data_IF_008613807529
#
_entry.id   IF_008613807529
#
_cell.length_a   1.000
_cell.length_b   1.000
_cell.length_c   1.000
_cell.angle_alpha   90.00
_cell.angle_beta   90.00
_cell.angle_gamma   90.00
#
_symmetry.space_group_name_H-M   'P 1'
#
loop_
_entity.id
_entity.type
_entity.pdbx_description
1 polymer ?
#
# COMPACT_ATOMS: atom_id res chain seq x y z
N UNK A 1 -13.99 -19.59 5.62
CA UNK A 1 -12.97 -18.91 4.96
C UNK A 1 -11.57 -18.44 5.62
N UNK A 2 -10.77 -19.35 4.96
CA UNK A 2 -9.39 -19.46 5.52
C UNK A 2 -8.75 -18.12 5.35
N UNK A 3 -8.44 -17.76 6.08
CA UNK A 3 -7.58 -15.71 5.94
C UNK A 3 -6.58 -16.30 5.45
N UNK A 4 -5.78 -15.97 4.55
CA UNK A 4 -4.61 -16.05 3.79
C UNK A 4 -3.52 -15.34 5.05
N UNK A 5 -2.68 -16.55 5.27
CA UNK A 5 -1.39 -15.67 6.14
C UNK A 5 -0.75 -14.77 5.09
N UNK A 6 -0.29 -13.24 4.64
CA UNK A 6 0.93 -12.73 3.86
C UNK A 6 2.18 -12.40 4.76
N UNK A 7 2.18 -12.91 6.02
CA UNK A 7 3.30 -13.70 6.38
C UNK A 7 4.34 -14.15 6.09
N UNK A 8 3.52 -15.45 5.51
CA UNK A 8 4.53 -16.33 5.15
C UNK A 8 4.63 -16.44 3.58
N UNK A 9 4.55 -15.06 2.98
CA UNK A 9 4.22 -15.16 1.01
C UNK A 9 5.49 -13.76 1.06
N UNK A 10 6.68 -14.56 0.62
CA UNK A 10 7.72 -13.57 0.23
C UNK A 10 7.37 -13.09 -1.12
N UNK A 11 7.63 -11.71 -1.48
CA UNK A 11 7.41 -11.32 -2.78
C UNK A 11 9.16 -10.34 -2.97
N UNK A 12 9.78 -10.81 -2.29
CA UNK A 12 11.53 -10.01 -2.34
C UNK A 12 11.69 -10.37 -3.66
N UNK A 13 11.84 -11.63 -4.37
CA UNK A 13 12.44 -11.95 -5.64
C UNK A 13 11.44 -11.14 -7.06
N UNK A 14 10.16 -11.37 -6.71
CA UNK A 14 9.23 -10.86 -7.62
C UNK A 14 9.71 -9.21 -7.77
N UNK A 15 9.59 -8.80 -6.97
CA UNK A 15 9.86 -7.36 -6.92
C UNK A 15 11.27 -6.69 -7.58
N UNK A 16 12.25 -8.03 -7.26
CA UNK A 16 13.96 -7.68 -7.81
C UNK A 16 13.54 -8.07 -9.04
N UNK A 17 12.58 -9.05 -9.83
CA UNK A 17 12.67 -8.79 -11.45
C UNK A 17 12.02 -8.41 -12.09
N UNK A 18 10.65 -7.25 -11.58
CA UNK A 18 10.34 -6.31 -11.89
C UNK A 18 11.04 -5.07 -11.85
N UNK A 19 11.91 -5.09 -10.78
CA UNK A 19 13.09 -3.91 -10.94
C UNK A 19 13.81 -4.27 -11.97
N UNK A 20 14.42 -5.27 -12.32
CA UNK A 20 15.44 -5.93 -13.51
C UNK A 20 14.80 -5.19 -14.91
N UNK A 21 13.46 -5.63 -14.96
CA UNK A 21 13.01 -6.12 -16.37
C UNK A 21 12.36 -4.05 -16.53
N UNK A 22 12.78 -3.32 -15.58
CA UNK A 22 11.69 -2.22 -16.01
C UNK A 22 10.49 -1.75 -16.11
N UNK A 23 10.13 -2.57 -15.08
CA UNK A 23 8.41 -3.00 -15.14
C UNK A 23 8.05 -2.12 -14.16
N UNK A 24 8.53 -1.76 -13.30
CA UNK A 24 8.50 -1.53 -11.71
C UNK A 24 8.10 -0.10 -11.93
N UNK A 25 6.25 0.48 -11.92
CA UNK A 25 6.35 1.99 -12.13
C UNK A 25 6.86 3.16 -11.07
N UNK A 26 7.13 4.13 -11.83
CA UNK A 26 7.30 4.88 -10.76
C UNK A 26 6.10 5.64 -9.66
N UNK A 27 6.54 5.36 -8.21
CA UNK A 27 5.56 5.11 -7.45
C UNK A 27 4.53 6.98 -7.64
N UNK A 28 5.43 7.92 -8.18
CA UNK A 28 5.31 8.95 -8.32
C UNK A 28 4.22 9.27 -9.32
N UNK A 29 4.43 8.65 -10.28
CA UNK A 29 3.13 8.45 -11.48
C UNK A 29 2.05 6.98 -11.11
N UNK A 30 2.18 6.46 -10.34
CA UNK A 30 1.44 5.27 -9.83
C UNK A 30 -0.08 5.66 -9.37
N UNK A 31 -0.84 5.79 -9.98
CA UNK A 31 -2.47 5.81 -9.92
C UNK A 31 -2.73 4.60 -9.91
N UNK A 32 -3.60 3.98 -8.64
CA UNK A 32 -4.20 2.46 -7.76
C UNK A 32 -5.31 2.13 -9.39
N UNK A 33 -5.40 4.03 -9.24
CA UNK A 33 -7.59 3.34 -9.76
C UNK A 33 -7.44 3.60 -11.25
N UNK A 34 -5.99 3.61 -12.00
CA UNK A 34 -5.76 3.67 -13.61
C UNK A 34 -5.24 2.50 -13.54
N UNK A 35 -5.28 1.68 -13.00
CA UNK A 35 -4.87 -0.51 -13.14
C UNK A 35 -6.22 -0.95 -12.52
N UNK A 36 -7.18 -0.50 -11.36
CA UNK A 36 -8.15 -1.04 -11.02
C UNK A 36 -9.57 -0.52 -11.82
N UNK A 37 -9.42 0.45 -12.01
CA UNK A 37 -10.52 1.25 -12.85
C UNK A 37 -11.37 2.38 -11.99
N UNK A 38 -11.86 3.05 -12.46
CA UNK A 38 -12.66 3.83 -11.63
C UNK A 38 -14.55 3.30 -11.48
N UNK A 39 -14.77 1.55 -11.58
CA UNK A 39 -15.42 0.94 -11.61
C UNK A 39 -15.65 0.23 -10.61
N UNK A 40 -14.29 0.67 -9.05
CA UNK A 40 -14.13 -0.11 -7.94
C UNK A 40 -15.34 0.07 -7.25
N UNK A 41 -16.33 -0.65 -6.67
CA UNK A 41 -16.99 -0.43 -5.41
C UNK A 41 -16.43 0.12 -4.59
N UNK A 42 -15.82 0.30 -4.08
CA UNK A 42 -14.85 1.55 -3.25
C UNK A 42 -14.90 3.15 -3.62
N UNK A 43 -15.44 3.32 -5.31
CA UNK A 43 -15.65 4.85 -5.48
C UNK A 43 -16.72 4.95 -6.03
N UNK A 44 -17.65 4.74 -5.11
CA UNK A 44 -19.23 4.72 -5.15
C UNK A 44 -19.77 5.77 -5.77
N UNK A 45 -19.56 7.36 -5.93
CA UNK A 45 -19.91 8.60 -6.16
C UNK A 45 -19.11 9.06 -7.52
N UNK A 46 -18.29 8.34 -7.74
CA UNK A 46 -17.38 8.81 -8.69
C UNK A 46 -16.10 10.16 -8.66
N UNK A 47 -16.55 10.68 -7.01
CA UNK A 47 -15.35 11.60 -6.31
C UNK A 47 -14.24 11.32 -5.54
N UNK A 48 -13.96 9.79 -5.89
CA UNK A 48 -12.92 9.19 -5.25
C UNK A 48 -11.67 9.56 -5.33
N UNK A 49 -10.53 10.67 -4.76
CA UNK A 49 -9.64 10.93 -5.07
C UNK A 49 -8.67 9.77 -5.28
N UNK A 50 -7.35 9.99 -5.91
CA UNK A 50 -6.62 9.05 -6.25
C UNK A 50 -6.22 8.53 -4.83
N UNK A 51 -5.20 7.71 -5.09
CA UNK A 51 -5.10 6.67 -3.85
C UNK A 51 -3.55 7.37 -3.35
N UNK A 52 -2.87 7.99 -3.90
CA UNK A 52 -1.49 8.91 -3.35
C UNK A 52 -1.81 10.16 -2.58
N UNK A 53 -3.61 11.11 -3.37
CA UNK A 53 -3.39 12.10 -2.55
C UNK A 53 -4.38 11.65 -1.04
N UNK A 54 -5.34 10.68 -1.07
CA UNK A 54 -5.85 9.44 -0.26
C UNK A 54 -4.63 9.65 0.88
N UNK A 55 -3.77 9.08 0.36
CA UNK A 55 -2.89 8.63 1.77
C UNK A 55 -2.17 9.91 1.97
N UNK A 56 -1.65 11.36 1.03
CA UNK A 56 -1.28 11.93 1.84
C UNK A 56 -1.99 12.85 2.82
N UNK A 57 -3.38 13.25 2.18
CA UNK A 57 -4.46 14.05 3.04
C UNK A 57 -5.17 13.07 4.13
N UNK A 58 -4.64 11.46 4.61
CA UNK A 58 -4.68 11.17 5.47
C UNK A 58 -3.71 10.93 6.55
N UNK A 59 -2.05 11.08 5.84
CA UNK A 59 -1.04 11.53 6.78
C UNK A 59 -0.73 12.83 7.45
N UNK A 60 -1.51 14.02 6.92
CA UNK A 60 -1.11 15.24 6.76
C UNK A 60 -1.97 15.63 8.20
N UNK A 61 -0.84 16.39 9.07
CA UNK A 61 -1.12 16.49 10.22
C UNK A 61 -0.94 15.58 11.77
N UNK A 62 -0.43 13.64 10.65
CA UNK A 62 0.07 12.67 11.80
C UNK A 62 1.06 12.86 12.00
N UNK A 63 1.74 12.42 13.17
CA UNK A 63 3.44 12.31 13.34
C UNK A 63 4.10 10.76 12.71
N UNK A 64 4.42 11.08 11.63
CA UNK A 64 4.28 10.05 10.63
C UNK A 64 5.87 9.25 11.74
N UNK A 65 6.30 9.37 12.19
CA UNK A 65 6.95 8.93 13.10
C UNK A 65 7.02 8.32 13.75
N UNK A 66 6.21 8.88 14.66
CA UNK A 66 5.41 8.33 16.07
C UNK A 66 4.43 6.84 15.52
N UNK A 67 3.87 7.15 14.85
CA UNK A 67 2.95 6.32 13.88
C UNK A 67 4.15 4.74 13.63
N UNK A 68 5.28 5.26 12.34
CA UNK A 68 5.84 3.77 12.07
C UNK A 68 6.52 3.44 13.77
N UNK A 69 6.90 3.97 14.33
CA UNK A 69 7.39 3.60 16.00
C UNK A 69 6.61 3.14 16.80
N UNK A 70 5.12 2.98 16.83
CA UNK A 70 4.14 2.29 17.38
C UNK A 70 3.82 0.94 16.19
N UNK A 71 3.67 1.02 14.94
CA UNK A 71 3.70 0.13 14.51
C UNK A 71 4.90 -1.17 14.12
N UNK A 72 6.59 -0.33 14.36
CA UNK A 72 7.47 -1.48 14.25
C UNK A 72 6.98 -2.16 16.18
N UNK A 73 6.93 -1.55 17.37
CA UNK A 73 6.70 -2.04 18.31
C UNK A 73 5.43 -3.14 18.40
N UNK A 74 4.41 -2.92 17.35
CA UNK A 74 3.25 -3.66 17.12
C UNK A 74 3.44 -5.15 16.76
N UNK A 75 4.35 -5.07 15.57
CA UNK A 75 5.03 -5.99 14.73
C UNK A 75 6.01 -7.13 15.72
N UNK A 76 7.11 -6.41 16.56
CA UNK A 76 7.57 -7.01 16.94
C UNK A 76 7.30 -7.66 18.21
N UNK A 77 5.96 -7.52 18.75
CA UNK A 77 5.65 -7.88 19.79
C UNK A 77 4.33 -9.85 19.67
N UNK A 78 4.36 -9.62 17.87
CA UNK A 78 3.91 -10.85 17.70
C UNK A 78 4.46 -11.92 17.45
N UNK A 79 5.73 -12.21 17.72
CA UNK A 79 6.63 -13.30 17.32
C UNK A 79 7.16 -13.85 18.82
N UNK A 80 6.52 -13.56 19.91
CA UNK A 80 6.75 -14.73 21.03
C UNK A 80 5.60 -15.68 21.39
#
# INVERSE_FOLDING_TARGET
MDKVDFTKIDFSEWTATLKEADMLPDFKEFDLDKYTGSGSTLNADGKRVNSVERFTRGVEGTDLDEVRQRAKTRLSVKDE
#
